data_IF_412553317057
#
_entry.id   IF_412553317057
#
_cell.length_a   1.000
_cell.length_b   1.000
_cell.length_c   1.000
_cell.angle_alpha   90.00
_cell.angle_beta   90.00
_cell.angle_gamma   90.00
#
_symmetry.space_group_name_H-M   'P 1'
#
loop_
_entity.id
_entity.type
_entity.pdbx_description
1 polymer ?
#
# COMPACT_ATOMS: atom_id res chain seq x y z
N UNK A 1 -7.79 -1.53 14.89
CA UNK A 1 -6.22 -1.56 15.55
C UNK A 1 -5.50 -1.79 14.72
N UNK A 2 -4.80 -0.73 14.25
CA UNK A 2 -3.44 -0.83 13.09
C UNK A 2 -2.40 -2.49 13.49
N UNK A 3 -2.52 -2.31 12.29
CA UNK A 3 -1.62 -4.21 11.90
C UNK A 3 -0.37 -3.54 12.30
N UNK A 4 -0.22 -4.14 14.00
CA UNK A 4 1.25 -4.48 14.41
C UNK A 4 2.21 -4.96 13.34
N UNK A 5 3.18 -4.25 12.57
CA UNK A 5 4.14 -4.41 11.65
C UNK A 5 4.88 -5.90 11.54
N UNK A 6 5.33 -6.52 10.68
CA UNK A 6 5.50 -7.76 10.96
C UNK A 6 6.72 -8.27 11.36
N UNK A 7 7.38 -8.51 12.57
CA UNK A 7 8.28 -9.33 13.01
C UNK A 7 9.12 -10.27 13.32
N UNK A 8 10.14 -9.71 12.38
CA UNK A 8 11.48 -10.85 12.22
C UNK A 8 11.89 -11.60 13.46
N UNK A 9 12.24 -13.28 13.25
CA UNK A 9 12.70 -13.93 14.48
C UNK A 9 14.00 -13.35 14.57
N UNK A 10 14.41 -14.06 15.80
CA UNK A 10 15.89 -13.97 16.54
C UNK A 10 16.69 -14.27 15.54
N UNK A 11 16.46 -15.35 14.71
CA UNK A 11 17.38 -16.47 13.87
C UNK A 11 17.54 -15.48 12.77
N UNK A 12 16.38 -14.83 11.99
CA UNK A 12 16.29 -13.85 11.14
C UNK A 12 17.27 -12.21 11.14
N UNK A 13 17.08 -11.61 12.57
CA UNK A 13 17.90 -10.50 13.39
C UNK A 13 19.28 -10.61 13.08
N UNK A 14 19.54 -12.36 13.68
CA UNK A 14 21.12 -12.49 13.28
C UNK A 14 21.64 -12.72 12.37
N UNK A 15 21.06 -13.46 11.13
CA UNK A 15 21.86 -13.53 10.10
C UNK A 15 21.92 -12.63 9.23
N UNK A 16 20.80 -11.44 9.02
CA UNK A 16 21.15 -10.07 8.95
C UNK A 16 22.01 -9.10 9.32
N UNK A 17 22.42 -9.25 10.53
CA UNK A 17 23.22 -8.69 11.43
C UNK A 17 25.11 -8.90 11.27
N UNK A 18 24.84 -10.38 10.48
CA UNK A 18 25.86 -11.47 10.51
C UNK A 18 26.33 -10.62 8.77
N UNK A 19 25.53 -10.95 8.00
CA UNK A 19 26.05 -10.13 6.48
C UNK A 19 25.86 -8.62 6.35
N UNK A 20 25.86 -7.82 7.55
CA UNK A 20 25.90 -6.68 7.44
C UNK A 20 27.60 -6.01 7.86
N UNK A 21 27.93 -7.09 8.76
CA UNK A 21 28.99 -6.45 9.86
C UNK A 21 30.15 -6.70 8.67
N UNK A 22 30.91 -5.23 9.37
CA UNK A 22 32.40 -5.17 8.25
C UNK A 22 31.73 -4.59 6.82
N UNK A 23 30.39 -3.88 6.53
CA UNK A 23 30.69 -3.34 5.38
C UNK A 23 30.73 -1.89 5.12
N UNK A 24 31.87 -1.67 4.63
CA UNK A 24 32.45 -0.50 4.37
C UNK A 24 31.71 0.03 3.24
N UNK A 25 31.39 1.21 3.42
CA UNK A 25 31.07 1.97 2.48
C UNK A 25 32.37 2.96 2.04
N UNK A 26 32.44 3.32 0.75
CA UNK A 26 33.60 3.92 0.13
C UNK A 26 33.24 5.53 0.90
N UNK A 27 34.44 6.18 1.35
CA UNK A 27 34.37 7.60 1.33
C UNK A 27 33.70 8.79 0.77
N UNK A 28 33.45 8.40 -0.47
CA UNK A 28 32.46 9.20 -1.74
C UNK A 28 31.29 9.30 -1.15
N UNK A 29 30.81 7.55 -0.77
CA UNK A 29 29.21 7.48 -0.57
C UNK A 29 29.03 7.87 1.27
N UNK A 30 29.72 8.06 1.86
CA UNK A 30 29.99 8.43 3.12
C UNK A 30 29.82 9.69 3.16
N UNK A 31 30.40 10.51 2.18
CA UNK A 31 30.01 12.10 2.07
C UNK A 31 28.63 12.56 1.64
N UNK A 32 28.62 11.51 0.13
CA UNK A 32 26.98 11.72 0.07
C UNK A 32 26.38 12.02 1.10
N UNK A 33 26.18 10.62 1.92
CA UNK A 33 25.22 10.43 2.51
C UNK A 33 25.06 11.79 3.32
N UNK A 34 26.13 12.49 4.12
CA UNK A 34 26.19 12.90 5.12
C UNK A 34 26.41 14.53 4.48
N UNK A 35 26.23 14.86 3.24
CA UNK A 35 26.31 16.10 2.85
C UNK A 35 24.82 16.11 2.35
N UNK A 36 23.97 15.39 2.25
CA UNK A 36 22.69 15.61 1.88
C UNK A 36 21.74 15.20 3.26
N UNK A 37 22.32 15.23 4.34
CA UNK A 37 21.59 15.86 5.90
C UNK A 37 22.13 16.96 6.45
N UNK A 38 23.45 16.90 5.55
CA UNK A 38 24.31 18.47 6.43
C UNK A 38 23.05 19.61 5.75
N UNK A 39 22.69 20.62 6.89
CA UNK A 39 21.95 22.06 6.58
C UNK A 39 20.40 21.53 7.18
N UNK A 40 20.33 20.49 7.32
CA UNK A 40 18.84 19.96 7.89
C UNK A 40 18.54 20.55 9.09
N UNK A 41 17.87 21.58 9.60
CA UNK A 41 17.86 21.91 11.06
C UNK A 41 18.06 21.62 12.57
N UNK A 42 17.48 19.72 12.54
CA UNK A 42 17.52 19.05 13.19
C UNK A 42 18.67 17.94 13.51
N UNK A 43 19.65 18.00 12.22
CA UNK A 43 20.72 16.74 11.96
C UNK A 43 21.35 17.46 13.39
N UNK A 44 22.06 15.99 13.75
CA UNK A 44 23.08 16.37 14.91
C UNK A 44 22.80 16.44 16.43
N UNK A 45 21.29 17.03 16.24
CA UNK A 45 20.57 17.55 17.62
C UNK A 45 19.92 16.07 18.57
N UNK A 46 20.99 15.42 19.36
CA UNK A 46 20.55 14.52 20.36
C UNK A 46 19.16 14.73 21.13
N UNK A 47 19.03 15.93 21.42
CA UNK A 47 18.05 16.67 22.37
C UNK A 47 17.14 17.15 21.76
N UNK A 48 16.83 17.44 20.89
CA UNK A 48 15.57 17.78 20.27
C UNK A 48 14.05 17.05 20.13
N UNK A 49 13.39 17.38 21.17
CA UNK A 49 11.79 17.43 21.27
C UNK A 49 10.87 18.23 20.17
N UNK A 50 10.29 18.37 19.63
CA UNK A 50 8.97 18.73 18.94
C UNK A 50 7.98 19.54 19.83
N UNK A 51 7.59 20.79 20.03
CA UNK A 51 6.70 21.42 20.61
C UNK A 51 5.93 20.84 20.58
N UNK A 52 5.24 21.30 22.14
CA UNK A 52 3.80 20.55 22.08
C UNK A 52 2.54 21.12 21.17
N UNK A 53 3.18 22.88 20.93
CA UNK A 53 2.10 23.55 19.74
C UNK A 53 2.49 22.96 18.17
N UNK A 54 3.53 22.40 17.88
CA UNK A 54 3.67 21.71 17.13
C UNK A 54 3.33 20.08 16.13
N UNK A 55 3.02 19.72 17.42
CA UNK A 55 2.31 18.21 17.19
C UNK A 55 0.98 18.06 17.51
N UNK A 56 0.25 19.42 18.29
CA UNK A 56 -0.96 19.97 18.22
C UNK A 56 -1.22 20.14 16.76
N UNK A 57 -0.60 20.66 16.01
CA UNK A 57 -1.12 21.67 14.65
C UNK A 57 -1.17 20.34 14.03
N UNK A 58 0.22 19.20 14.08
CA UNK A 58 0.42 18.13 12.80
C UNK A 58 -1.37 17.64 13.14
N UNK A 59 -1.85 17.37 14.19
CA UNK A 59 -2.89 16.41 14.96
C UNK A 59 -4.08 17.16 14.57
N UNK A 60 -4.00 18.41 14.58
CA UNK A 60 -4.90 19.05 14.01
C UNK A 60 -5.57 19.18 12.53
N UNK A 61 -4.16 19.11 11.73
CA UNK A 61 -4.33 19.18 10.24
C UNK A 61 -4.59 17.45 9.50
N UNK A 62 -4.61 17.03 10.46
CA UNK A 62 -4.89 15.16 10.20
C UNK A 62 -6.06 15.11 9.96
N UNK A 63 -6.98 15.81 11.47
CA UNK A 63 -8.41 15.57 11.77
C UNK A 63 -9.07 16.12 10.98
N UNK A 64 -8.82 17.15 10.62
CA UNK A 64 -9.40 18.36 9.29
C UNK A 64 -9.24 17.75 8.06
N UNK A 65 -8.60 17.38 7.60
CA UNK A 65 -8.13 16.82 6.24
C UNK A 65 -8.23 15.79 6.01
N UNK A 66 -7.77 14.55 7.30
CA UNK A 66 -7.43 13.29 6.58
C UNK A 66 -8.52 12.31 7.28
N UNK A 67 -9.21 13.04 8.46
CA UNK A 67 -9.55 12.05 9.47
C UNK A 67 -11.69 12.65 9.08
N UNK A 68 -11.75 12.73 7.99
CA UNK A 68 -13.04 13.23 7.35
C UNK A 68 -13.47 11.97 6.49
N UNK A 69 -14.76 12.47 6.95
CA UNK A 69 -15.61 11.17 5.60
C UNK A 69 -15.27 11.46 4.09
N UNK A 70 -15.27 12.84 4.03
CA UNK A 70 -15.07 13.16 2.47
C UNK A 70 -13.60 12.24 1.86
N UNK A 71 -12.80 12.72 2.96
CA UNK A 71 -11.13 12.34 2.66
C UNK A 71 -11.47 10.12 2.37
N UNK A 72 -11.88 10.03 3.77
CA UNK A 72 -12.24 8.65 3.47
C UNK A 72 -12.51 8.18 1.98
N UNK A 73 -13.42 8.49 1.85
CA UNK A 73 -14.67 7.87 0.71
C UNK A 73 -13.45 8.23 -0.72
N UNK A 74 -12.92 9.46 -1.10
CA UNK A 74 -12.09 9.74 -2.15
C UNK A 74 -11.13 8.90 -2.53
N UNK A 75 -10.73 8.58 -0.81
CA UNK A 75 -10.01 7.23 -0.59
C UNK A 75 -10.25 6.09 -1.42
N UNK A 76 -11.29 5.44 -0.78
CA UNK A 76 -11.79 4.54 -1.13
C UNK A 76 -12.41 4.18 -2.74
N UNK A 77 -12.84 5.49 -3.24
CA UNK A 77 -13.27 5.61 -4.53
C UNK A 77 -11.61 5.58 -5.74
N UNK A 78 -10.70 5.74 -5.17
CA UNK A 78 -9.23 5.64 -6.11
C UNK A 78 -9.12 4.63 -5.75
N UNK A 79 -9.12 3.77 -5.07
CA UNK A 79 -9.10 1.66 -4.67
C UNK A 79 -10.33 1.21 -5.76
N UNK A 80 -11.33 1.57 -5.88
CA UNK A 80 -12.48 0.51 -6.76
C UNK A 80 -11.77 0.13 -8.09
N UNK A 81 -12.23 -1.25 -8.71
CA UNK A 81 -13.09 -1.00 -9.69
C UNK A 81 -11.36 -0.84 -10.57
N UNK A 82 -11.50 -0.46 -11.99
CA UNK A 82 -10.38 0.03 -12.66
C UNK A 82 -9.59 1.61 -11.96
N UNK A 83 -9.90 2.06 -11.43
CA UNK A 83 -9.34 3.45 -10.73
C UNK A 83 -8.01 2.81 -9.98
N UNK A 84 -8.08 1.41 -9.66
CA UNK A 84 -6.78 0.92 -8.85
C UNK A 84 -5.85 0.66 -9.90
N UNK A 85 -5.11 1.25 -9.46
CA UNK A 85 -3.50 0.71 -10.66
C UNK A 85 -3.27 -0.75 -10.72
N UNK A 86 -3.70 -1.36 -9.79
CA UNK A 86 -3.21 -3.64 -9.81
C UNK A 86 -4.63 -3.51 -10.14
N UNK A 87 -5.43 -3.15 -10.64
CA UNK A 87 -6.95 -3.95 -11.15
C UNK A 87 -6.30 -4.71 -12.53
N UNK A 88 -6.94 -5.92 -12.25
CA UNK A 88 -6.66 -6.56 -13.74
C UNK A 88 -7.51 -6.56 -14.41
N UNK A 89 -8.46 -6.12 -14.36
CA UNK A 89 -9.93 -5.89 -14.99
C UNK A 89 -10.35 -4.91 -15.34
N UNK A 90 -10.95 -4.65 -16.42
CA UNK A 90 -11.56 -3.75 -17.14
C UNK A 90 -13.31 -3.64 -16.92
N UNK A 91 -13.86 -2.29 -16.73
CA UNK A 91 -15.45 -2.55 -16.76
C UNK A 91 -15.86 -3.27 -18.11
N UNK A 92 -15.49 -3.04 -19.24
CA UNK A 92 -16.21 -4.92 -20.16
C UNK A 92 -15.60 -5.67 -19.90
N UNK A 93 -14.45 -5.87 -19.30
CA UNK A 93 -13.98 -7.31 -18.89
C UNK A 93 -15.13 -8.24 -18.09
N UNK A 94 -15.37 -7.29 -16.84
CA UNK A 94 -16.24 -7.48 -15.95
C UNK A 94 -17.34 -7.39 -17.02
N UNK A 95 -18.08 -6.99 -17.42
CA UNK A 95 -19.53 -6.87 -18.06
C UNK A 95 -19.27 -8.86 -19.32
N UNK A 96 -18.27 -8.61 -19.35
CA UNK A 96 -17.94 -10.11 -20.71
C UNK A 96 -17.78 -11.33 -19.23
N UNK A 97 -17.16 -11.22 -18.58
CA UNK A 97 -17.35 -12.46 -17.80
C UNK A 97 -18.63 -13.08 -17.32
N UNK A 98 -19.92 -11.64 -16.70
CA UNK A 98 -21.17 -11.86 -16.32
C UNK A 98 -21.96 -12.49 -17.63
N UNK A 99 -21.72 -12.18 -18.97
CA UNK A 99 -21.90 -13.03 -20.02
C UNK A 99 -21.81 -13.77 -19.90
N UNK A 100 -20.69 -14.07 -20.44
CA UNK A 100 -19.71 -14.96 -20.53
C UNK A 100 -20.01 -16.48 -19.37
N UNK A 101 -20.58 -16.09 -17.88
CA UNK A 101 -21.20 -16.97 -17.26
C UNK A 101 -23.04 -17.54 -17.54
N UNK A 102 -23.34 -16.59 -17.87
CA UNK A 102 -24.46 -16.48 -18.17
C UNK A 102 -25.30 -17.31 -19.96
N UNK A 103 -23.94 -17.77 -20.41
CA UNK A 103 -23.80 -18.50 -21.16
C UNK A 103 -23.14 -19.71 -21.15
N UNK A 104 -23.15 -20.14 -19.66
CA UNK A 104 -23.16 -21.15 -19.25
C UNK A 104 -21.56 -22.07 -19.01
N UNK A 105 -20.44 -20.68 -19.20
CA UNK A 105 -19.08 -20.64 -19.36
C UNK A 105 -18.78 -20.92 -17.60
N UNK A 106 -17.88 -22.37 -17.53
CA UNK A 106 -17.67 -22.66 -15.88
C UNK A 106 -16.61 -21.24 -15.41
N UNK A 107 -17.22 -20.99 -14.21
CA UNK A 107 -16.29 -20.12 -13.54
C UNK A 107 -14.56 -20.19 -13.45
N UNK A 108 -14.35 -21.56 -13.96
CA UNK A 108 -12.92 -22.10 -13.89
C UNK A 108 -12.32 -21.58 -15.24
N UNK A 109 -13.05 -22.30 -16.21
CA UNK A 109 -12.71 -21.44 -17.90
C UNK A 109 -12.62 -19.83 -17.97
N UNK A 110 -13.36 -19.23 -16.91
CA UNK A 110 -13.26 -17.33 -17.03
C UNK A 110 -12.16 -17.61 -15.88
N UNK A 111 -11.77 -17.69 -15.01
CA UNK A 111 -10.64 -17.73 -14.07
C UNK A 111 -9.13 -17.66 -15.12
N UNK A 112 -8.93 -18.63 -15.66
CA UNK A 112 -8.18 -18.83 -16.95
C UNK A 112 -8.27 -17.96 -17.95
N UNK A 113 -9.13 -17.59 -18.89
CA UNK A 113 -9.19 -16.67 -19.94
C UNK A 113 -8.82 -15.67 -19.15
N UNK A 114 -9.52 -14.74 -18.13
CA UNK A 114 -9.27 -13.55 -17.67
C UNK A 114 -8.21 -13.32 -16.30
N UNK A 115 -6.87 -14.68 -16.35
CA UNK A 115 -5.98 -14.61 -15.26
C UNK A 115 -6.19 -14.06 -14.14
N UNK A 116 -7.26 -14.09 -13.24
CA UNK A 116 -8.05 -13.85 -12.19
C UNK A 116 -7.74 -15.15 -11.31
N UNK A 117 -8.08 -15.24 -9.88
CA UNK A 117 -8.62 -15.91 -9.16
C UNK A 117 -9.93 -16.38 -9.64
N UNK A 118 -10.30 -18.40 -9.29
CA UNK A 118 -11.85 -18.43 -9.49
C UNK A 118 -12.72 -17.52 -8.58
N UNK A 119 -12.42 -17.28 -7.22
CA UNK A 119 -13.11 -16.77 -6.46
C UNK A 119 -13.57 -15.28 -6.64
N UNK A 120 -12.30 -14.90 -7.58
CA UNK A 120 -12.93 -13.14 -7.87
C UNK A 120 -13.95 -13.64 -8.82
N UNK A 121 -13.91 -14.51 -9.58
CA UNK A 121 -14.68 -14.72 -11.11
C UNK A 121 -16.22 -15.13 -10.04
N UNK A 122 -16.28 -16.07 -8.77
CA UNK A 122 -16.89 -16.01 -8.20
C UNK A 122 -17.71 -14.60 -7.70
N UNK A 123 -16.95 -13.79 -6.88
CA UNK A 123 -17.46 -12.70 -6.39
C UNK A 123 -18.24 -11.61 -7.22
N UNK A 124 -17.49 -11.52 -8.77
CA UNK A 124 -18.48 -10.61 -9.68
C UNK A 124 -19.28 -11.26 -10.49
N UNK A 125 -19.83 -12.76 -10.83
CA UNK A 125 -20.85 -13.13 -11.14
C UNK A 125 -22.04 -12.96 -10.43
N UNK A 126 -21.48 -13.37 -8.67
CA UNK A 126 -22.62 -12.88 -7.62
C UNK A 126 -22.63 -11.42 -7.35
N UNK A 127 -22.32 -10.58 -8.10
CA UNK A 127 -22.39 -9.25 -7.50
C UNK A 127 -22.07 -8.52 -6.33
N UNK A 128 -21.12 -9.37 -5.85
CA UNK A 128 -20.35 -9.00 -4.36
C UNK A 128 -19.85 -8.24 -4.98
N UNK A 129 -18.59 -7.82 -5.47
CA UNK A 129 -17.67 -6.60 -6.08
C UNK A 129 -18.30 -6.08 -7.19
N UNK A 130 -17.44 -5.37 -7.54
CA UNK A 130 -18.06 -4.54 -8.87
C UNK A 130 -19.11 -4.04 -9.21
N UNK A 131 -20.08 -3.53 -8.00
CA UNK A 131 -21.47 -3.26 -8.00
C UNK A 131 -22.19 -2.53 -8.63
N UNK A 132 -21.30 -1.25 -9.10
CA UNK A 132 -21.60 -0.32 -9.74
C UNK A 132 -21.30 -0.43 -11.53
N UNK A 133 -21.17 -1.72 -11.61
CA UNK A 133 -21.23 -2.01 -13.41
C UNK A 133 -22.79 -3.26 -12.89
#
# INVERSE_FOLDING_TARGET
MSPKGFKHSEETKHKISKSLQGRNFSTETRNKMGASKQGHPFWGKKDYTMSEEAKENIKKGINEKRNTEEYRKKLSDSKKGEKNHRSKLTKDDVIKIRMLSEQGLSQYKLSERFKVSRSSIADIVNYRTWKDI
#
